data_IF_634830617190
#
_entry.id   IF_634830617190
#
_cell.length_a   1.000
_cell.length_b   1.000
_cell.length_c   1.000
_cell.angle_alpha   90.00
_cell.angle_beta   90.00
_cell.angle_gamma   90.00
#
_symmetry.space_group_name_H-M   'P 1'
#
loop_
_entity.id
_entity.type
_entity.pdbx_description
1 polymer ?
#
# COMPACT_ATOMS: atom_id res chain seq x y z
N UNK A 1 -3.97 5.70 11.54
CA UNK A 1 -4.97 5.01 12.22
C UNK A 1 -5.70 4.49 11.58
N UNK A 2 -6.59 3.00 11.80
CA UNK A 2 -7.17 1.88 11.49
C UNK A 2 -8.98 2.71 11.51
N UNK A 3 -9.42 2.36 10.65
CA UNK A 3 -10.92 2.98 10.69
C UNK A 3 -11.85 1.62 10.43
N UNK A 4 -12.59 1.50 10.88
CA UNK A 4 -14.00 0.18 10.36
C UNK A 4 -14.32 0.19 8.98
N UNK A 5 -14.23 -1.16 8.77
CA UNK A 5 -14.82 -1.78 7.55
C UNK A 5 -16.08 -2.73 7.67
N UNK A 6 -16.91 -2.69 6.73
CA UNK A 6 -18.22 -3.33 7.07
C UNK A 6 -17.92 -4.53 6.36
N UNK A 7 -17.68 -4.55 4.98
CA UNK A 7 -16.98 -5.26 4.11
C UNK A 7 -15.75 -5.40 3.81
N UNK A 8 -14.49 -6.47 3.87
CA UNK A 8 -13.23 -6.21 3.29
C UNK A 8 -13.25 -6.03 1.94
N UNK A 9 -14.20 -6.02 0.54
CA UNK A 9 -14.17 -5.63 -0.42
C UNK A 9 -14.56 -4.34 -0.41
N UNK A 10 -15.00 -3.72 0.45
CA UNK A 10 -15.27 -2.36 0.11
C UNK A 10 -14.23 -1.46 -0.10
N UNK A 11 -14.20 -0.10 -1.20
CA UNK A 11 -13.64 0.73 -1.25
C UNK A 11 -13.17 1.78 -0.38
N UNK A 12 -13.85 1.91 0.75
CA UNK A 12 -14.32 2.93 1.28
C UNK A 12 -14.30 2.59 2.77
N UNK A 13 -13.28 3.41 3.78
CA UNK A 13 -13.75 3.20 4.62
C UNK A 13 -15.29 2.96 5.61
N UNK A 14 -16.05 2.53 6.14
CA UNK A 14 -17.17 3.12 6.75
C UNK A 14 -16.71 3.65 8.06
N UNK A 15 -17.43 5.38 8.34
CA UNK A 15 -17.24 6.20 9.60
C UNK A 15 -17.53 5.90 10.57
N UNK A 16 -18.67 5.30 10.91
CA UNK A 16 -19.45 4.89 11.86
C UNK A 16 -18.77 3.26 12.38
N UNK A 17 -18.78 3.10 13.77
CA UNK A 17 -18.51 2.21 14.12
C UNK A 17 -19.82 1.98 14.88
N UNK A 18 -20.51 0.25 14.28
CA UNK A 18 -22.13 0.06 14.48
C UNK A 18 -22.07 -0.01 16.31
N UNK A 19 -23.42 0.78 16.23
CA UNK A 19 -23.75 1.55 18.02
C UNK A 19 -23.53 0.23 19.11
N UNK A 20 -22.46 -0.08 20.04
CA UNK A 20 -22.55 -0.97 20.56
C UNK A 20 -21.36 -1.99 20.67
N UNK A 21 -20.47 -1.89 19.64
CA UNK A 21 -18.84 -2.36 19.17
C UNK A 21 -17.99 -1.45 19.57
N UNK A 22 -16.92 -2.02 20.09
CA UNK A 22 -15.49 -0.76 19.88
C UNK A 22 -14.82 -1.53 18.88
N UNK A 23 -13.82 -0.40 18.02
CA UNK A 23 -12.92 -1.17 16.97
C UNK A 23 -11.56 -2.11 17.90
N UNK A 24 -11.93 -3.31 16.83
CA UNK A 24 -10.64 -3.93 17.65
C UNK A 24 -10.00 -4.27 16.36
N UNK A 25 -8.75 -5.17 17.15
CA UNK A 25 -8.19 -5.96 15.52
C UNK A 25 -8.96 -7.10 14.74
N UNK A 26 -10.45 -7.40 15.67
CA UNK A 26 -11.21 -8.36 14.86
C UNK A 26 -12.01 -7.55 13.92
N UNK A 27 -11.84 -6.29 14.21
CA UNK A 27 -13.01 -5.89 12.97
C UNK A 27 -12.45 -4.52 12.12
N UNK A 28 -10.64 -5.00 11.84
CA UNK A 28 -10.28 -4.87 10.85
C UNK A 28 -9.75 -6.23 10.24
N UNK A 29 -10.19 -5.80 8.81
CA UNK A 29 -9.43 -7.03 7.69
C UNK A 29 -8.30 -7.34 7.64
N UNK A 30 -7.53 -8.41 8.06
CA UNK A 30 -6.12 -8.75 7.99
C UNK A 30 -5.07 -8.17 6.89
N UNK A 31 -6.23 -8.10 5.58
CA UNK A 31 -5.37 -7.60 4.23
C UNK A 31 -5.03 -6.08 4.81
N UNK A 32 -5.57 -5.37 5.25
CA UNK A 32 -5.78 -3.66 5.34
C UNK A 32 -4.20 -3.50 6.26
N UNK A 33 -4.34 -4.45 7.55
CA UNK A 33 -2.35 -4.61 8.12
C UNK A 33 -1.60 -5.37 7.49
N UNK A 34 -1.82 -6.13 6.21
CA UNK A 34 -0.66 -6.44 5.65
C UNK A 34 -0.06 -5.58 4.59
N UNK A 35 -1.21 -4.91 3.86
CA UNK A 35 -0.93 -3.88 2.66
C UNK A 35 -0.06 -3.04 3.14
N UNK A 36 -0.62 -2.49 4.50
CA UNK A 36 -0.11 -1.05 5.40
C UNK A 36 1.34 -1.38 5.36
N UNK A 37 2.11 -2.58 5.80
CA UNK A 37 2.83 -3.21 6.14
C UNK A 37 4.33 -3.11 4.88
N UNK A 38 3.53 -3.83 3.87
CA UNK A 38 3.99 -3.91 2.40
C UNK A 38 4.16 -2.38 2.27
N UNK A 39 3.28 -1.57 1.79
CA UNK A 39 3.71 -0.20 1.59
C UNK A 39 4.59 0.44 2.49
N UNK A 40 4.62 0.11 3.61
CA UNK A 40 5.19 0.93 4.35
C UNK A 40 7.03 0.34 3.93
N UNK A 41 7.10 -1.13 3.91
CA UNK A 41 8.59 -1.78 3.36
C UNK A 41 8.79 -1.17 2.02
N UNK A 42 7.62 -1.03 0.94
CA UNK A 42 8.38 -0.59 -0.30
C UNK A 42 8.74 1.14 -0.25
N UNK A 43 7.51 1.80 0.57
CA UNK A 43 8.48 3.60 0.96
C UNK A 43 9.81 3.20 1.00
N UNK A 44 10.55 2.47 2.27
CA UNK A 44 11.27 2.78 2.95
C UNK A 44 12.69 1.93 2.63
N UNK A 45 12.34 0.75 1.70
CA UNK A 45 13.22 0.11 1.04
C UNK A 45 13.01 -0.26 -0.24
N UNK A 46 12.50 0.83 -1.26
CA UNK A 46 13.15 1.31 -2.26
C UNK A 46 12.55 3.24 -2.83
N UNK A 47 11.35 3.10 -2.54
CA UNK A 47 10.71 4.57 -2.61
C UNK A 47 12.09 5.62 -2.28
N UNK A 48 11.99 6.06 -0.90
CA UNK A 48 12.91 6.93 -0.61
C UNK A 48 14.02 7.17 -1.12
N UNK A 49 15.23 5.82 -0.71
CA UNK A 49 16.23 5.94 -1.29
C UNK A 49 16.65 6.33 -2.22
N UNK A 50 15.42 5.78 -3.50
CA UNK A 50 15.71 6.35 -4.89
C UNK A 50 15.28 7.89 -4.85
N UNK A 51 14.19 8.13 -5.04
CA UNK A 51 13.65 9.34 -5.22
C UNK A 51 13.32 10.77 -3.97
N UNK A 52 13.48 10.18 -2.53
CA UNK A 52 13.41 10.84 -1.66
C UNK A 52 12.27 10.64 -0.84
N UNK A 53 12.55 11.20 0.47
CA UNK A 53 11.17 11.51 1.02
C UNK A 53 9.90 12.37 0.73
N UNK A 54 9.25 11.65 1.44
CA UNK A 54 7.58 12.39 0.81
C UNK A 54 7.18 12.80 2.28
N UNK A 55 6.94 14.00 3.13
CA UNK A 55 6.93 14.35 4.12
C UNK A 55 5.46 13.96 5.01
N UNK A 56 4.27 14.75 3.19
CA UNK A 56 3.03 14.09 3.47
C UNK A 56 3.02 12.58 4.13
N UNK A 57 3.17 11.93 3.13
CA UNK A 57 3.22 10.62 3.35
C UNK A 57 3.86 9.55 4.87
N UNK A 58 4.88 10.39 5.17
CA UNK A 58 5.71 10.04 6.45
C UNK A 58 4.99 10.34 7.94
N UNK A 59 4.49 11.48 7.31
CA UNK A 59 3.46 12.08 8.50
C UNK A 59 2.19 11.45 8.93
N UNK A 60 1.39 10.28 7.28
CA UNK A 60 -0.05 9.76 7.58
C UNK A 60 1.08 8.34 7.51
N UNK A 61 1.97 7.44 7.40
CA UNK A 61 2.57 6.17 8.04
C UNK A 61 3.98 6.28 9.49
N UNK A 62 3.56 5.02 9.90
CA UNK A 62 4.14 4.79 10.81
C UNK A 62 5.68 4.01 10.78
N UNK A 63 6.16 4.44 9.62
CA UNK A 63 7.19 4.54 8.88
C UNK A 63 8.34 4.18 9.93
N UNK A 64 8.47 5.05 11.13
CA UNK A 64 9.00 5.09 12.37
C UNK A 64 10.10 3.92 12.62
N UNK A 65 9.02 3.10 13.00
CA UNK A 65 9.34 1.18 13.08
C UNK A 65 10.32 0.55 12.16
N UNK A 66 10.40 1.28 10.71
CA UNK A 66 11.23 0.72 9.86
C UNK A 66 12.60 1.76 9.49
N UNK A 67 12.57 2.82 10.09
CA UNK A 67 13.70 3.50 9.63
C UNK A 67 15.15 3.05 10.07
N UNK A 68 15.09 1.96 10.95
CA UNK A 68 16.22 1.25 11.23
C UNK A 68 16.75 0.34 10.60
N UNK A 69 16.10 -0.05 9.44
CA UNK A 69 16.29 -0.74 7.86
C UNK A 69 16.75 0.05 6.83
N UNK A 70 18.15 -0.19 7.40
CA UNK A 70 19.45 0.54 6.21
C UNK A 70 19.40 -0.75 5.37
N UNK A 71 19.04 -0.47 4.01
CA UNK A 71 19.80 -1.22 3.38
C UNK A 71 20.68 -0.55 2.73
N UNK A 72 21.38 -1.51 2.41
CA UNK A 72 22.75 -1.15 1.18
C UNK A 72 22.84 -0.39 -0.07
N UNK A 73 21.69 0.43 0.35
CA UNK A 73 21.81 1.28 -0.91
C UNK A 73 23.05 2.78 -0.99
N UNK A 74 23.92 2.54 -0.39
CA UNK A 74 24.76 3.30 -0.58
C UNK A 74 25.95 2.62 -1.73
N UNK A 75 26.32 1.63 -1.49
CA UNK A 75 26.91 0.82 -2.74
C UNK A 75 26.27 0.46 -3.98
N UNK A 76 24.60 1.07 -3.98
CA UNK A 76 24.26 0.18 -5.15
C UNK A 76 24.13 1.48 -6.21
N UNK A 77 24.28 1.08 -7.39
CA UNK A 77 24.03 1.82 -8.87
C UNK A 77 22.58 2.62 -9.04
N UNK A 78 22.15 3.65 -9.87
CA UNK A 78 21.27 3.79 -9.71
C UNK A 78 20.37 2.98 -10.65
N UNK A 79 20.68 1.80 -11.34
CA UNK A 79 20.09 1.30 -12.34
C UNK A 79 19.56 -0.56 -11.10
N UNK A 80 20.24 -0.33 -10.25
CA UNK A 80 19.82 -1.49 -9.68
C UNK A 80 19.09 -1.20 -8.59
N UNK A 81 18.96 0.01 -7.91
CA UNK A 81 17.99 1.29 -7.07
C UNK A 81 16.57 1.23 -8.28
N UNK A 82 16.26 1.13 -9.09
CA UNK A 82 15.45 1.57 -10.00
C UNK A 82 14.99 -0.37 -10.32
N UNK A 83 15.59 -0.76 -10.19
CA UNK A 83 15.18 -2.38 -10.54
C UNK A 83 14.63 -2.49 -9.76
N UNK A 84 15.20 -2.58 -8.30
CA UNK A 84 14.32 -3.09 -6.93
C UNK A 84 12.96 -2.21 -6.80
N UNK A 85 13.26 -0.80 -6.87
CA UNK A 85 11.85 -0.38 -6.67
C UNK A 85 10.49 -0.66 -7.73
N UNK A 86 11.16 -1.02 -8.99
CA UNK A 86 10.46 -1.92 -9.81
C UNK A 86 10.12 -3.38 -9.43
N UNK A 87 10.43 -4.23 -8.77
CA UNK A 87 10.22 -4.91 -8.28
C UNK A 87 9.31 -5.56 -7.39
N UNK A 88 9.46 -4.42 -6.34
CA UNK A 88 8.90 -4.24 -4.91
C UNK A 88 6.97 -3.29 -5.45
N UNK A 89 6.88 -2.56 -6.64
CA UNK A 89 5.93 -2.35 -7.57
C UNK A 89 5.27 -3.29 -8.08
N UNK A 90 6.18 -4.41 -8.80
CA UNK A 90 5.46 -5.81 -8.81
C UNK A 90 4.75 -6.60 -7.93
N UNK A 91 5.49 -6.66 -6.99
CA UNK A 91 4.96 -7.56 -6.22
C UNK A 91 3.51 -7.27 -5.11
N UNK A 92 3.07 -5.67 -5.42
CA UNK A 92 2.32 -5.00 -4.44
C UNK A 92 1.54 -4.93 -5.82
N UNK A 93 1.96 -5.05 -7.08
CA UNK A 93 0.29 -5.07 -8.25
C UNK A 93 -0.01 -6.54 -7.86
N UNK A 94 1.08 -7.42 -7.63
CA UNK A 94 0.85 -9.01 -8.27
C UNK A 94 -0.69 -9.24 -6.69
N UNK A 95 -0.01 -8.94 -5.40
CA UNK A 95 -0.59 -8.67 -4.39
C UNK A 95 -1.81 -8.49 -4.61
N UNK A 96 -2.33 -7.46 -5.22
CA UNK A 96 -3.30 -6.10 -5.29
C UNK A 96 -4.50 -6.92 -6.78
N UNK A 97 -3.67 -8.28 -7.17
CA UNK A 97 -4.78 -9.17 -8.21
C UNK A 97 -5.71 -9.67 -7.12
N UNK A 98 -5.81 -10.30 -6.13
CA UNK A 98 -6.56 -10.19 -5.09
C UNK A 98 -7.31 -9.30 -4.58
N UNK A 99 -9.02 -9.54 -4.62
CA UNK A 99 -9.70 -8.53 -4.47
C UNK A 99 -10.02 -7.84 -3.11
N UNK A 100 -9.71 -8.56 -2.08
CA UNK A 100 -9.33 -8.34 -0.87
C UNK A 100 -8.09 -7.08 -0.61
N UNK A 101 -7.24 -7.52 -0.93
CA UNK A 101 -5.77 -6.50 -1.33
C UNK A 101 -6.23 -5.38 -1.76
N UNK A 102 -6.96 -5.41 -3.12
CA UNK A 102 -7.22 -4.14 -3.86
C UNK A 102 -8.42 -3.45 -3.16
N UNK A 103 -8.68 -3.87 -2.82
CA UNK A 103 -10.09 -2.57 -1.55
C UNK A 103 -9.17 -2.26 -0.50
N UNK A 104 -8.33 -2.81 -0.31
CA UNK A 104 -8.13 -2.49 1.19
C UNK A 104 -7.06 -1.42 0.81
N UNK A 105 -6.02 -1.74 -0.35
CA UNK A 105 -4.76 -0.40 -1.32
C UNK A 105 -5.74 0.95 -1.37
N UNK A 106 -6.92 0.81 -1.74
CA UNK A 106 -7.68 1.63 -2.33
C UNK A 106 -7.96 2.27 -1.24
N UNK A 107 -8.69 1.84 -0.45
CA UNK A 107 -9.22 2.96 1.04
C UNK A 107 -8.15 2.96 2.02
N UNK A 108 -6.78 2.49 2.11
CA UNK A 108 -5.52 3.38 2.10
C UNK A 108 -5.56 4.30 1.93
N UNK A 109 -5.47 4.57 0.40
CA UNK A 109 -4.99 5.88 -1.24
C UNK A 109 -5.81 6.78 -0.60
N UNK A 110 -7.72 6.37 -0.20
CA UNK A 110 -8.63 7.13 -0.02
C UNK A 110 -8.34 7.82 1.23
N UNK A 111 -7.41 7.75 1.82
CA UNK A 111 -7.24 8.45 3.07
C UNK A 111 -6.08 8.97 3.36
N UNK A 112 -5.33 9.26 2.20
CA UNK A 112 -3.73 10.08 1.78
C UNK A 112 -4.36 10.71 0.91
N UNK A 113 -3.57 12.42 1.38
CA UNK A 113 -3.27 13.09 0.68
C UNK A 113 -2.58 13.32 -0.68
N UNK A 114 -2.98 13.85 -1.51
CA UNK A 114 -2.36 13.88 -2.56
C UNK A 114 -1.18 14.19 -2.75
N UNK A 115 -0.26 13.51 -2.85
CA UNK A 115 1.53 13.44 -2.93
C UNK A 115 1.99 12.46 -4.26
N UNK A 116 2.95 12.53 -3.94
CA UNK A 116 3.99 11.74 -4.90
C UNK A 116 3.92 10.38 -5.07
N UNK A 117 3.91 9.78 -3.19
CA UNK A 117 3.43 8.36 -3.55
C UNK A 117 2.25 7.87 -3.19
N UNK A 118 1.11 8.50 -3.17
CA UNK A 118 -0.36 8.22 -3.14
C UNK A 118 -0.22 8.15 -4.84
N UNK A 119 0.33 8.77 -5.75
CA UNK A 119 0.30 8.93 -7.13
C UNK A 119 0.70 7.81 -7.78
N UNK A 120 2.11 7.57 -7.30
CA UNK A 120 2.80 6.25 -7.24
C UNK A 120 1.91 4.84 -7.36
N UNK A 121 1.64 4.88 -5.66
CA UNK A 121 0.69 3.50 -5.50
C UNK A 121 -0.83 3.53 -6.27
N UNK A 122 -1.29 4.54 -6.83
CA UNK A 122 -2.15 4.66 -7.78
C UNK A 122 -2.10 3.82 -9.38
N UNK A 123 -0.86 4.61 -9.75
CA UNK A 123 -0.11 3.81 -10.89
C UNK A 123 -0.42 2.15 -10.63
N UNK A 124 0.07 1.64 -9.10
CA UNK A 124 0.60 0.11 -9.21
C UNK A 124 -0.77 -0.52 -8.82
N UNK A 125 -1.43 -0.11 -8.43
CA UNK A 125 -3.63 -0.47 -8.66
C UNK A 125 -3.80 -0.57 -9.85
N UNK A 126 -3.84 0.52 -10.83
CA UNK A 126 -4.07 0.54 -12.13
C UNK A 126 -3.55 -1.03 -12.94
N UNK A 127 -2.04 -1.32 -12.86
CA UNK A 127 -1.64 -2.49 -13.24
C UNK A 127 -2.22 -3.52 -12.89
N UNK A 128 -2.61 -3.26 -11.66
CA UNK A 128 -3.28 -4.85 -11.08
C UNK A 128 -4.23 -5.13 -11.90
N UNK A 129 -5.55 -3.95 -11.63
CA UNK A 129 -6.78 -4.11 -12.17
C UNK A 129 -6.47 -4.66 -13.93
N UNK A 130 -5.45 -3.85 -14.62
CA UNK A 130 -5.58 -3.82 -16.04
C UNK A 130 -4.99 -5.36 -15.91
N UNK A 131 -4.46 -6.19 -15.31
CA UNK A 131 -4.54 -7.49 -15.30
C UNK A 131 -5.25 -8.18 -14.62
N UNK A 132 -6.62 -8.02 -14.27
CA UNK A 132 -7.19 -8.70 -13.64
C UNK A 132 -8.08 -8.91 -14.44
N UNK A 133 -8.40 -7.81 -15.56
CA UNK A 133 -9.39 -7.94 -16.28
C UNK A 133 -9.04 -8.53 -17.71
N UNK A 134 -8.17 -8.77 -18.21
CA UNK A 134 -7.25 -9.92 -18.94
C UNK A 134 -7.32 -11.79 -18.41
N UNK A 135 -7.45 -11.29 -17.47
CA UNK A 135 -7.73 -13.25 -17.02
C UNK A 135 -9.10 -13.51 -17.19
N UNK A 136 -9.94 -12.59 -16.90
CA UNK A 136 -11.46 -13.10 -17.72
C UNK A 136 -11.94 -13.46 -19.34
N UNK A 137 -11.17 -12.81 -20.16
CA UNK A 137 -10.91 -12.97 -21.35
C UNK A 137 -10.49 -14.49 -21.89
N UNK A 138 -9.66 -15.40 -20.74
CA UNK A 138 -9.32 -16.61 -21.31
C UNK A 138 -10.19 -17.88 -20.97
N UNK A 139 -11.23 -17.47 -19.93
CA UNK A 139 -12.51 -18.97 -19.67
C UNK A 139 -13.58 -19.20 -20.40
#
# INVERSE_FOLDING_TARGET
MYKYVKDKLDHNYTQVVPIGQTLSEKEIPQEEIEIREMVEAWYVSGYSPLIGEDTLFEQYCCAQSLANIKGDWESQSQQQKTTRLQRLEQTLAEICRSRVYFAALTRFLSCLQDCSVKQRLTEVLSVAEATQSKSWLHH
#
